data_IF_990533470030
#
_entry.id   IF_990533470030
#
_cell.length_a   1.000
_cell.length_b   1.000
_cell.length_c   1.000
_cell.angle_alpha   90.00
_cell.angle_beta   90.00
_cell.angle_gamma   90.00
#
_symmetry.space_group_name_H-M   'P 1'
#
loop_
_entity.id
_entity.type
_entity.pdbx_description
1 polymer ?
#
# COMPACT_ATOMS: atom_id res chain seq x y z
N UNK A 1 -5.55 -13.99 41.29
CA UNK A 1 -6.41 -13.93 40.33
C UNK A 1 -5.78 -13.69 39.35
N UNK A 2 -6.04 -14.21 38.24
CA UNK A 2 -5.22 -13.56 36.53
C UNK A 2 -6.64 -13.72 36.08
N UNK A 3 -6.87 -12.12 36.28
CA UNK A 3 -8.48 -11.67 35.42
C UNK A 3 -8.03 -11.45 34.17
N UNK A 4 -7.54 -12.21 33.55
CA UNK A 4 -7.51 -12.01 32.16
C UNK A 4 -8.16 -12.83 30.89
N UNK A 5 -8.91 -12.13 30.34
CA UNK A 5 -9.14 -13.23 29.19
C UNK A 5 -8.39 -13.99 28.32
N UNK A 6 -9.12 -15.03 28.28
CA UNK A 6 -7.74 -16.39 27.52
C UNK A 6 -7.79 -16.12 26.48
N UNK A 7 -6.83 -15.65 25.93
CA UNK A 7 -6.06 -14.81 24.46
C UNK A 7 -4.76 -15.91 23.67
N UNK A 8 -4.78 -17.49 24.46
CA UNK A 8 -4.05 -18.08 23.72
C UNK A 8 -4.01 -18.45 21.88
N UNK A 9 -5.33 -18.61 21.98
CA UNK A 9 -5.05 -18.71 20.45
C UNK A 9 -4.52 -17.39 19.63
N UNK A 10 -5.40 -16.07 20.02
CA UNK A 10 -4.74 -14.72 19.50
C UNK A 10 -3.49 -14.89 19.23
N UNK A 11 -2.34 -15.47 20.88
CA UNK A 11 -0.94 -15.67 20.94
C UNK A 11 -0.46 -16.33 19.68
N UNK A 12 -1.14 -17.52 19.98
CA UNK A 12 -0.70 -18.65 18.85
C UNK A 12 -0.79 -17.61 16.92
N UNK A 13 -1.98 -17.18 16.79
CA UNK A 13 -1.85 -16.46 15.57
C UNK A 13 -0.77 -15.81 15.59
N UNK A 14 -0.52 -14.37 16.61
CA UNK A 14 0.02 -13.70 16.40
C UNK A 14 1.68 -14.31 16.16
N UNK A 15 2.20 -15.68 17.10
CA UNK A 15 3.31 -16.40 16.65
C UNK A 15 3.50 -16.61 15.51
N UNK A 16 2.79 -17.41 14.70
CA UNK A 16 2.61 -17.69 13.38
C UNK A 16 2.97 -16.08 12.13
N UNK A 17 2.74 -15.42 12.77
CA UNK A 17 2.77 -13.79 11.94
C UNK A 17 4.45 -13.32 12.08
N UNK A 18 5.15 -14.11 12.88
CA UNK A 18 6.68 -13.45 13.56
C UNK A 18 7.19 -14.46 11.91
N UNK A 19 6.68 -15.23 11.28
CA UNK A 19 7.62 -15.81 10.59
C UNK A 19 8.51 -14.91 9.45
N UNK A 20 9.71 -15.11 9.71
CA UNK A 20 10.80 -13.73 9.45
C UNK A 20 10.72 -13.58 7.95
N UNK A 21 10.47 -14.53 7.24
CA UNK A 21 10.66 -14.72 5.76
C UNK A 21 9.98 -13.54 4.84
N UNK A 22 8.91 -13.12 5.88
CA UNK A 22 8.28 -12.25 5.23
C UNK A 22 8.99 -10.36 5.23
N UNK A 23 9.90 -10.63 6.06
CA UNK A 23 10.64 -9.61 7.21
C UNK A 23 11.51 -8.51 6.42
N UNK A 24 12.45 -9.29 5.35
CA UNK A 24 13.47 -9.28 5.05
C UNK A 24 13.76 -9.49 3.54
N UNK A 25 15.16 -8.90 3.00
CA UNK A 25 15.13 -10.15 1.40
C UNK A 25 17.02 -9.83 1.93
N UNK A 26 17.08 -10.86 0.99
CA UNK A 26 18.87 -11.15 0.55
C UNK A 26 19.19 -11.92 -0.56
N UNK A 27 19.03 -13.28 -0.40
CA UNK A 27 19.28 -14.14 -1.70
C UNK A 27 17.97 -14.65 -2.32
N UNK A 28 17.08 -15.06 -1.35
CA UNK A 28 15.40 -15.14 -1.39
C UNK A 28 14.54 -14.54 -1.76
N UNK A 29 13.07 -14.52 -2.06
CA UNK A 29 12.47 -13.33 -2.82
C UNK A 29 12.37 -12.52 -0.91
N UNK A 30 11.72 -13.33 -0.37
CA UNK A 30 11.67 -12.88 1.35
C UNK A 30 10.13 -11.43 0.76
N UNK A 31 10.36 -10.67 1.49
CA UNK A 31 9.71 -9.35 1.44
C UNK A 31 9.16 -8.96 -0.08
N UNK A 32 9.98 -9.42 -1.03
CA UNK A 32 9.50 -9.38 -2.46
C UNK A 32 7.97 -10.45 -2.64
N UNK A 33 8.08 -11.38 -1.59
CA UNK A 33 6.99 -12.18 -2.52
C UNK A 33 5.96 -12.33 -1.68
N UNK A 34 4.88 -11.58 -2.91
CA UNK A 34 3.37 -10.97 -2.25
C UNK A 34 2.81 -12.10 -1.54
N UNK A 35 2.60 -13.60 -1.30
CA UNK A 35 2.24 -14.78 -0.93
C UNK A 35 3.18 -14.69 0.84
N UNK A 36 4.32 -14.81 0.70
CA UNK A 36 4.63 -14.41 2.09
C UNK A 36 4.23 -13.28 2.70
N UNK A 37 4.01 -11.98 2.25
CA UNK A 37 3.34 -11.07 2.88
C UNK A 37 2.21 -11.23 3.51
N UNK A 38 1.21 -11.74 2.71
CA UNK A 38 -0.21 -11.98 2.61
C UNK A 38 -0.66 -12.85 3.71
N UNK A 39 0.31 -14.01 3.71
CA UNK A 39 0.15 -15.17 4.28
C UNK A 39 0.85 -14.24 6.43
N UNK A 40 1.20 -13.27 6.34
CA UNK A 40 1.67 -12.78 7.61
C UNK A 40 0.42 -11.74 8.56
N UNK A 41 -0.15 -11.27 6.90
CA UNK A 41 -1.53 -10.65 7.11
C UNK A 41 -2.54 -11.41 7.57
N UNK A 42 -2.80 -12.52 6.99
CA UNK A 42 -4.05 -13.45 7.36
C UNK A 42 -4.00 -13.50 9.19
N UNK A 43 -2.64 -13.61 9.86
CA UNK A 43 -2.30 -14.08 10.61
C UNK A 43 -2.47 -13.27 11.55
N UNK A 44 -1.99 -12.06 11.33
CA UNK A 44 -2.12 -11.13 12.03
C UNK A 44 -3.92 -10.36 12.43
N UNK A 45 -4.61 -10.67 11.35
CA UNK A 45 -5.56 -10.23 10.99
C UNK A 45 -6.77 -11.07 11.92
N UNK A 46 -6.17 -12.46 12.06
CA UNK A 46 -7.46 -13.31 12.92
C UNK A 46 -6.58 -13.63 14.15
N UNK A 47 -5.67 -13.06 14.47
CA UNK A 47 -5.14 -12.58 15.84
C UNK A 47 -6.12 -11.41 16.08
N UNK A 48 -6.25 -10.53 16.00
CA UNK A 48 -6.63 -9.40 16.11
C UNK A 48 -8.27 -9.62 16.39
N UNK A 49 -8.95 -10.55 15.30
CA UNK A 49 -9.95 -10.66 15.18
C UNK A 49 -10.40 -11.16 16.69
N UNK A 50 -9.63 -12.44 17.45
CA UNK A 50 -10.11 -13.43 18.30
C UNK A 50 -9.95 -12.02 19.32
N UNK A 51 -8.67 -11.10 19.35
CA UNK A 51 -8.72 -10.15 20.19
C UNK A 51 -9.96 -9.15 20.38
N UNK A 52 -10.52 -8.47 19.21
CA UNK A 52 -11.35 -7.78 19.17
C UNK A 52 -12.80 -8.48 19.31
N UNK A 53 -12.99 -9.79 19.35
CA UNK A 53 -14.06 -10.92 19.89
C UNK A 53 -14.29 -11.09 21.76
N UNK A 54 -12.89 -10.76 21.61
CA UNK A 54 -12.99 -10.75 23.69
C UNK A 54 -12.87 -9.83 23.58
N UNK A 55 -12.46 -8.52 23.60
CA UNK A 55 -13.12 -7.44 24.01
C UNK A 55 -14.39 -6.99 24.35
N UNK A 56 -15.22 -7.69 23.26
CA UNK A 56 -16.31 -7.72 22.98
C UNK A 56 -16.67 -6.42 22.07
N UNK A 57 -15.92 -5.56 21.18
CA UNK A 57 -15.61 -4.68 20.61
C UNK A 57 -16.81 -4.34 19.61
N UNK A 58 -17.85 -3.69 19.84
CA UNK A 58 -19.06 -2.94 19.70
C UNK A 58 -19.32 -1.64 18.93
N UNK A 59 -17.98 -0.70 18.92
CA UNK A 59 -17.63 0.45 18.40
C UNK A 59 -16.38 0.56 17.88
N UNK A 60 -16.63 1.69 16.49
CA UNK A 60 -15.28 1.96 16.04
C UNK A 60 -14.38 2.26 16.91
N UNK A 61 -12.91 1.91 17.06
CA UNK A 61 -11.65 2.41 17.85
C UNK A 61 -11.23 3.02 16.97
N UNK A 62 -10.34 4.17 17.68
CA UNK A 62 -10.04 5.29 16.91
C UNK A 62 -8.03 5.82 17.82
N UNK A 63 -6.98 5.11 17.43
CA UNK A 63 -6.19 5.61 18.34
C UNK A 63 -5.05 6.31 17.49
N UNK A 64 -4.61 7.26 17.93
CA UNK A 64 -3.28 7.82 17.21
C UNK A 64 -2.19 7.21 18.28
N UNK A 65 -1.37 7.69 17.13
CA UNK A 65 0.41 6.96 17.84
C UNK A 65 1.13 7.04 16.61
N UNK A 66 2.69 7.52 16.96
CA UNK A 66 4.00 6.43 16.19
C UNK A 66 3.99 5.52 16.03
N UNK A 67 3.13 4.49 15.23
CA UNK A 67 2.92 3.11 15.07
C UNK A 67 4.15 2.75 14.28
N UNK A 68 4.94 3.27 13.45
CA UNK A 68 6.21 3.05 12.88
C UNK A 68 7.48 3.88 12.87
N UNK A 69 7.42 4.49 14.51
CA UNK A 69 8.72 4.96 14.64
C UNK A 69 9.12 5.87 13.09
N UNK A 70 8.56 6.54 12.99
CA UNK A 70 8.99 7.97 11.86
C UNK A 70 8.68 9.35 12.53
N UNK A 71 8.29 9.11 13.53
CA UNK A 71 8.85 10.75 14.05
C UNK A 71 7.26 11.45 13.64
N UNK A 72 6.36 10.49 13.13
CA UNK A 72 5.08 11.36 13.19
C UNK A 72 4.03 10.15 13.39
N UNK A 73 2.85 11.08 13.96
CA UNK A 73 1.73 10.08 14.19
C UNK A 73 0.86 9.86 13.13
N UNK A 74 0.64 8.45 12.93
CA UNK A 74 -0.35 7.72 12.47
C UNK A 74 -1.90 7.65 12.98
N UNK A 75 -2.86 7.31 12.35
CA UNK A 75 -4.39 7.49 12.85
C UNK A 75 -4.44 5.59 12.24
N UNK A 76 -5.02 4.99 13.47
CA UNK A 76 -4.80 3.57 13.75
C UNK A 76 -6.62 3.59 13.85
N UNK A 77 -7.63 3.37 12.80
CA UNK A 77 -8.94 3.04 12.98
C UNK A 77 -9.36 1.66 13.11
N UNK A 78 -9.90 0.73 13.85
CA UNK A 78 -10.44 -0.45 13.38
C UNK A 78 -12.12 -0.84 14.02
N UNK A 79 -12.73 -1.41 13.59
CA UNK A 79 -13.98 -1.73 13.94
C UNK A 79 -14.38 -3.02 13.79
N UNK A 80 -15.15 -4.12 13.76
CA UNK A 80 -15.61 -5.68 13.78
C UNK A 80 -15.30 -6.01 12.67
N UNK A 81 -15.28 -5.15 11.28
CA UNK A 81 -15.13 -5.83 9.98
C UNK A 81 -13.71 -5.42 9.39
N UNK A 82 -13.13 -3.76 9.55
CA UNK A 82 -11.63 -3.87 9.11
C UNK A 82 -10.94 -3.16 10.18
N UNK A 83 -9.78 -3.04 9.62
CA UNK A 83 -8.77 -1.95 10.22
C UNK A 83 -8.00 -0.71 9.08
N UNK A 84 -7.99 0.00 9.31
CA UNK A 84 -7.05 1.19 8.03
C UNK A 84 -6.00 1.64 8.88
N UNK A 85 -5.14 2.47 8.66
CA UNK A 85 -3.53 3.52 8.95
C UNK A 85 -3.99 4.34 8.09
N UNK A 86 -4.53 5.51 8.49
CA UNK A 86 -4.25 6.78 7.57
C UNK A 86 -2.94 7.62 8.13
N UNK A 87 -2.46 8.24 7.91
CA UNK A 87 -0.94 9.19 7.29
C UNK A 87 -0.93 10.49 7.34
N UNK A 88 -1.75 11.41 7.93
CA UNK A 88 -1.62 12.53 7.99
C UNK A 88 -0.20 13.25 7.59
N UNK A 89 0.73 12.87 7.97
CA UNK A 89 2.30 13.31 7.29
C UNK A 89 2.30 13.21 5.91
N UNK A 90 1.43 12.37 5.21
CA UNK A 90 1.29 11.81 3.95
C UNK A 90 0.15 12.21 3.33
N UNK A 91 0.00 13.57 3.18
CA UNK A 91 -1.28 13.83 2.45
C UNK A 91 -2.46 12.81 3.12
N UNK A 92 -2.72 12.70 4.61
CA UNK A 92 -3.89 11.43 4.69
C UNK A 92 -3.59 10.25 3.84
N UNK A 93 -2.75 10.04 3.37
CA UNK A 93 -3.01 8.92 2.79
C UNK A 93 -3.50 7.37 3.50
N UNK A 94 -4.07 6.32 2.66
CA UNK A 94 -4.12 5.10 3.52
C UNK A 94 -3.19 4.29 3.48
N UNK A 95 -2.22 3.85 4.36
CA UNK A 95 -1.09 2.28 4.22
C UNK A 95 -1.77 0.90 4.26
N UNK A 96 -2.49 1.07 5.01
CA UNK A 96 -3.50 -0.72 5.10
C UNK A 96 -5.03 -0.11 5.00
N UNK A 97 -5.28 -1.21 4.60
CA UNK A 97 -6.77 -1.23 4.44
C UNK A 97 -6.71 -2.99 4.24
N UNK A 98 -7.32 -3.34 6.11
CA UNK A 98 -7.46 -4.71 6.18
C UNK A 98 -8.99 -4.99 6.15
N UNK A 99 -8.84 -6.25 5.08
CA UNK A 99 -10.43 -6.72 5.43
C UNK A 99 -10.65 -8.15 6.68
N UNK A 100 -11.42 -8.08 7.50
CA UNK A 100 -11.68 -8.66 8.86
C UNK A 100 -11.78 -10.10 8.34
N UNK A 101 -13.30 -10.43 7.10
CA UNK A 101 -13.51 -11.28 6.79
C UNK A 101 -13.24 -12.28 5.80
N UNK A 102 -12.32 -11.85 5.02
CA UNK A 102 -11.22 -12.09 4.57
C UNK A 102 -9.90 -12.53 4.72
N UNK A 103 -9.34 -11.39 5.71
CA UNK A 103 -8.32 -11.68 6.05
C UNK A 103 -7.24 -11.19 5.69
N UNK A 104 -7.70 -10.14 4.45
CA UNK A 104 -6.38 -9.61 3.29
C UNK A 104 -6.11 -7.94 3.79
N UNK A 105 -5.56 -7.43 3.52
CA UNK A 105 -4.40 -6.53 4.03
C UNK A 105 -4.62 -6.09 2.11
N UNK A 106 -5.78 -5.13 1.63
CA UNK A 106 -5.68 -4.89 0.19
C UNK A 106 -4.80 -3.63 -0.35
N UNK A 107 -4.00 -2.91 0.48
CA UNK A 107 -2.93 -2.58 0.46
C UNK A 107 -1.56 -3.22 0.62
N UNK A 108 -1.27 -4.21 0.64
CA UNK A 108 -0.01 -5.38 1.25
C UNK A 108 0.92 -5.11 -0.50
N UNK A 109 1.26 -3.68 -0.78
CA UNK A 109 1.72 -3.72 -1.83
C UNK A 109 3.38 -3.09 -1.55
N UNK A 110 4.49 -2.82 -2.25
CA UNK A 110 5.84 -2.40 -1.70
C UNK A 110 5.65 -1.46 -3.38
N UNK A 111 6.79 -0.46 -2.98
CA UNK A 111 7.08 0.65 -3.72
C UNK A 111 8.30 -0.26 -4.18
N UNK A 112 8.82 0.09 -5.99
CA UNK A 112 9.61 -0.19 -6.25
C UNK A 112 10.78 0.78 -6.42
N UNK A 113 12.12 0.19 -5.79
CA UNK A 113 12.82 0.68 -5.03
C UNK A 113 14.54 0.16 -5.67
N UNK A 114 14.84 0.82 -5.80
CA UNK A 114 16.70 0.28 -6.19
C UNK A 114 17.53 -0.82 -5.25
N UNK A 115 17.70 -1.66 -5.72
CA UNK A 115 18.56 -2.62 -5.06
C UNK A 115 20.23 -2.61 -5.60
N UNK A 116 21.24 -3.10 -4.48
CA UNK A 116 22.52 -2.75 -4.81
C UNK A 116 22.97 -3.27 -6.12
N UNK A 117 21.85 -4.81 -6.32
CA UNK A 117 22.52 -5.58 -7.28
C UNK A 117 22.11 -5.09 -8.61
N UNK A 118 21.12 -4.26 -8.61
CA UNK A 118 20.67 -3.50 -10.16
C UNK A 118 21.68 -2.32 -10.89
N UNK A 119 22.68 -2.34 -10.11
CA UNK A 119 23.61 -1.85 -10.70
C UNK A 119 24.66 -2.87 -12.19
N UNK A 120 24.78 -4.30 -11.26
CA UNK A 120 25.50 -4.82 -12.68
C UNK A 120 23.93 -5.16 -13.55
N UNK A 121 22.92 -4.84 -13.61
CA UNK A 121 22.10 -4.90 -14.80
C UNK A 121 22.70 -3.39 -15.52
N UNK A 122 22.91 -2.49 -15.13
CA UNK A 122 23.56 -1.29 -15.34
C UNK A 122 24.58 -1.66 -16.56
N UNK A 123 25.38 -2.01 -16.05
CA UNK A 123 26.88 -2.50 -16.87
C UNK A 123 26.32 -3.50 -18.02
N UNK A 124 25.60 -3.90 -18.00
CA UNK A 124 25.65 -4.90 -19.71
C UNK A 124 24.86 -4.09 -20.72
N UNK A 125 25.50 -4.23 -21.78
CA UNK A 125 25.34 -3.69 -22.99
C UNK A 125 23.92 -4.12 -23.56
N UNK A 126 23.14 -3.51 -24.58
CA UNK A 126 21.88 -4.06 -25.17
C UNK A 126 22.23 -5.24 -25.71
N UNK A 127 23.34 -4.98 -27.19
CA UNK A 127 23.36 -6.99 -27.47
C UNK A 127 23.61 -7.72 -26.23
N UNK A 128 24.21 -7.47 -25.11
CA UNK A 128 23.92 -8.95 -24.29
C UNK A 128 23.03 -8.98 -23.40
N UNK A 129 21.82 -7.79 -23.43
CA UNK A 129 20.39 -7.90 -22.77
C UNK A 129 19.49 -8.89 -23.58
N UNK A 130 19.40 -8.77 -25.37
CA UNK A 130 18.77 -9.57 -25.37
C UNK A 130 19.10 -10.62 -26.56
N UNK A 131 20.17 -11.15 -25.87
CA UNK A 131 20.39 -12.76 -26.28
C UNK A 131 20.00 -13.45 -24.81
N UNK A 132 19.23 -14.29 -25.14
CA UNK A 132 18.91 -15.09 -23.87
C UNK A 132 19.60 -15.48 -23.06
N UNK A 133 21.15 -16.14 -23.46
CA UNK A 133 21.63 -16.87 -23.07
C UNK A 133 23.01 -16.03 -23.04
N UNK A 134 23.36 -14.95 -22.08
CA UNK A 134 24.57 -14.03 -21.80
C UNK A 134 24.92 -15.39 -20.45
N UNK A 135 26.24 -15.76 -20.78
CA UNK A 135 26.78 -16.35 -19.41
C UNK A 135 28.20 -15.02 -19.64
N UNK A 136 28.28 -14.78 -18.79
CA UNK A 136 29.79 -13.81 -18.71
C UNK A 136 30.00 -14.19 -17.00
N UNK A 137 31.08 -15.08 -16.96
CA UNK A 137 32.61 -14.89 -16.00
C UNK A 137 32.17 -14.53 -14.30
N UNK A 138 31.28 -13.98 -14.06
CA UNK A 138 30.41 -14.94 -12.69
C UNK A 138 28.97 -14.81 -12.83
N UNK A 139 28.51 -16.37 -12.68
CA UNK A 139 27.73 -17.55 -12.67
C UNK A 139 26.44 -16.91 -12.53
N UNK A 140 25.71 -15.66 -12.27
CA UNK A 140 24.60 -15.40 -11.08
C UNK A 140 23.45 -14.74 -12.06
N UNK A 141 23.88 -14.09 -12.90
CA UNK A 141 22.74 -13.32 -13.92
C UNK A 141 22.90 -13.26 -15.53
N UNK A 142 21.03 -14.20 -15.06
CA UNK A 142 20.49 -14.55 -16.01
C UNK A 142 18.88 -13.31 -16.01
N UNK A 143 19.28 -12.61 -17.56
CA UNK A 143 18.23 -12.00 -17.69
C UNK A 143 16.68 -12.64 -18.26
N UNK A 144 15.77 -11.79 -17.62
CA UNK A 144 14.99 -12.81 -17.70
C UNK A 144 13.86 -12.45 -18.79
N UNK A 145 13.88 -11.28 -18.62
CA UNK A 145 13.14 -10.43 -20.22
C UNK A 145 14.02 -9.57 -21.19
N UNK A 146 13.47 -9.77 -22.07
CA UNK A 146 14.08 -8.77 -23.04
C UNK A 146 13.71 -7.66 -23.00
N UNK A 147 14.77 -6.95 -22.79
CA UNK A 147 14.77 -5.62 -22.47
C UNK A 147 14.24 -4.65 -21.20
N UNK A 148 14.21 -5.78 -20.19
CA UNK A 148 14.44 -5.34 -18.51
C UNK A 148 14.61 -4.11 -18.35
N UNK A 149 16.02 -3.35 -18.83
CA UNK A 149 16.32 -2.02 -18.37
C UNK A 149 15.26 -1.04 -18.68
N UNK A 150 14.57 -0.96 -19.51
CA UNK A 150 13.31 -0.21 -19.64
C UNK A 150 12.08 -0.11 -18.54
N UNK A 151 11.62 -1.01 -17.90
CA UNK A 151 11.02 -1.43 -17.10
C UNK A 151 11.63 -1.10 -15.63
N UNK A 152 12.74 -0.94 -15.19
CA UNK A 152 13.59 -1.04 -13.99
C UNK A 152 13.28 0.55 -13.71
N UNK A 153 11.81 1.11 -13.06
CA UNK A 153 11.48 2.48 -12.86
C UNK A 153 11.64 1.98 -11.26
N UNK A 154 11.82 3.45 -10.85
CA UNK A 154 12.05 3.63 -9.03
C UNK A 154 10.70 4.23 -8.69
N UNK A 155 9.95 4.08 -8.22
CA UNK A 155 9.23 5.04 -7.20
C UNK A 155 9.62 6.37 -6.55
N UNK A 156 9.28 7.66 -6.95
CA UNK A 156 10.33 8.90 -5.64
C UNK A 156 9.03 8.49 -4.48
N UNK A 157 7.98 8.03 -4.18
CA UNK A 157 7.10 8.20 -2.52
C UNK A 157 7.20 6.46 -2.90
N UNK A 158 6.18 6.45 -1.14
CA UNK A 158 5.34 5.40 -0.93
C UNK A 158 4.47 5.21 -1.86
N UNK A 159 3.74 3.91 -2.09
CA UNK A 159 2.91 3.40 -2.64
C UNK A 159 1.78 3.39 -1.51
N UNK A 160 0.83 4.27 -0.98
CA UNK A 160 -0.10 4.42 -0.34
C UNK A 160 -1.36 4.90 -0.89
N UNK A 161 -2.42 3.94 -1.02
CA UNK A 161 -3.58 4.31 -1.46
C UNK A 161 -4.47 5.62 -1.04
N UNK A 162 -5.24 6.25 -2.02
CA UNK A 162 -6.19 7.30 -1.79
C UNK A 162 -5.05 8.71 -1.73
N UNK A 163 -4.13 8.62 -2.60
CA UNK A 163 -3.24 9.82 -2.79
C UNK A 163 -3.87 10.61 -4.31
N UNK A 164 -3.44 11.97 -3.79
CA UNK A 164 -3.73 13.19 -4.91
C UNK A 164 -2.55 13.26 -5.84
N UNK A 165 -2.72 13.41 -7.20
CA UNK A 165 -1.71 13.29 -7.83
C UNK A 165 -1.98 14.96 -9.27
N UNK A 166 -1.69 15.49 -8.65
CA UNK A 166 -1.76 16.53 -9.68
C UNK A 166 -1.08 16.86 -10.87
N UNK A 167 -1.71 17.07 -12.14
CA UNK A 167 -1.38 17.15 -13.36
C UNK A 167 -1.20 18.30 -14.21
N UNK A 168 -0.73 18.86 -15.04
CA UNK A 168 -0.46 19.94 -15.74
C UNK A 168 -1.23 19.49 -17.03
N UNK A 169 -1.25 18.16 -17.66
CA UNK A 169 -1.88 17.43 -18.17
C UNK A 169 -2.32 15.77 -18.30
N UNK A 170 -3.54 15.91 -19.41
CA UNK A 170 -3.81 14.10 -19.06
C UNK A 170 -2.56 12.96 -19.52
N UNK A 171 -2.41 12.40 -18.00
CA UNK A 171 -1.19 11.70 -18.42
C UNK A 171 -1.64 10.51 -19.03
N UNK A 172 -0.83 9.74 -19.90
CA UNK A 172 -1.18 8.60 -20.63
C UNK A 172 -0.53 7.61 -19.36
N UNK A 173 -1.34 6.13 -19.59
CA UNK A 173 -1.27 4.89 -19.14
C UNK A 173 0.34 4.72 -19.00
N UNK A 174 1.46 4.74 -20.06
CA UNK A 174 2.36 4.21 -20.23
C UNK A 174 3.62 5.33 -19.56
N UNK A 175 3.07 7.01 -19.10
CA UNK A 175 3.76 7.98 -18.73
C UNK A 175 3.79 7.94 -17.50
N UNK A 176 2.58 7.29 -17.07
CA UNK A 176 2.50 6.87 -15.41
C UNK A 176 3.23 5.66 -15.07
N UNK A 177 3.28 4.47 -15.58
CA UNK A 177 4.24 3.28 -15.57
C UNK A 177 5.52 3.64 -15.55
N UNK A 178 5.79 4.18 -16.46
CA UNK A 178 7.64 4.61 -16.66
C UNK A 178 7.47 5.70 -15.87
N UNK A 179 7.27 6.51 -14.94
CA UNK A 179 7.72 7.81 -14.01
C UNK A 179 7.84 9.02 -15.19
N UNK A 180 7.35 9.04 -16.25
CA UNK A 180 8.04 10.40 -17.42
C UNK A 180 7.34 11.61 -16.66
N UNK A 181 6.18 11.52 -16.71
CA UNK A 181 5.55 12.49 -16.63
C UNK A 181 5.53 13.35 -15.42
N UNK A 182 5.17 14.71 -15.28
CA UNK A 182 5.59 15.72 -14.54
C UNK A 182 4.44 15.87 -13.48
N UNK A 183 4.26 15.35 -12.54
CA UNK A 183 3.13 15.73 -11.41
C UNK A 183 3.94 16.14 -10.11
N UNK A 184 2.36 16.52 -8.60
CA UNK A 184 3.02 16.90 -8.13
C UNK A 184 2.32 15.61 -6.92
N UNK A 185 3.18 15.15 -6.10
CA UNK A 185 3.07 14.16 -4.88
C UNK A 185 2.06 14.82 -4.28
N UNK A 186 0.56 14.87 -3.82
CA UNK A 186 0.22 15.82 -2.31
C UNK A 186 1.02 14.78 -1.22
N UNK A 187 1.32 13.59 -1.21
CA UNK A 187 1.68 12.78 -0.22
C UNK A 187 2.51 13.16 0.23
N UNK A 188 3.67 14.09 -0.18
CA UNK A 188 4.58 14.49 0.01
C UNK A 188 4.60 15.66 1.29
N UNK A 189 3.78 15.96 1.33
CA UNK A 189 3.40 17.38 2.26
C UNK A 189 1.99 16.27 3.57
N UNK A 190 2.05 17.16 4.72
CA UNK A 190 1.69 17.00 5.50
C UNK A 190 -0.03 17.47 5.69
N UNK A 191 -0.90 16.45 6.33
CA UNK A 191 -2.55 17.46 6.10
C UNK A 191 -2.68 17.50 7.01
N UNK A 192 -3.51 18.24 7.77
CA UNK A 192 -4.22 18.83 9.28
C UNK A 192 -4.98 17.72 9.16
N UNK A 193 -5.64 17.50 10.41
CA UNK A 193 -7.10 16.52 10.44
C UNK A 193 -7.54 16.93 11.68
N UNK A 194 -8.74 16.18 11.82
CA UNK A 194 -9.68 16.31 12.67
C UNK A 194 -10.50 15.26 12.30
N UNK A 195 -10.63 14.65 13.95
CA UNK A 195 -11.81 13.45 14.06
C UNK A 195 -12.91 13.05 13.82
N UNK A 196 -14.31 13.24 14.03
CA UNK A 196 -15.60 13.29 13.91
C UNK A 196 -16.09 12.17 14.11
N UNK A 197 -16.39 11.73 15.25
CA UNK A 197 -17.40 10.10 14.97
C UNK A 197 -16.13 8.87 14.24
N UNK A 198 -17.17 8.31 13.74
CA UNK A 198 -15.87 7.41 12.53
C UNK A 198 -15.43 7.73 11.40
N UNK A 199 -15.00 9.46 11.01
CA UNK A 199 -14.60 9.97 9.75
C UNK A 199 -13.30 10.86 10.59
N UNK A 200 -12.45 10.70 9.37
CA UNK A 200 -11.16 11.70 9.59
C UNK A 200 -11.16 12.44 8.37
N UNK A 201 -11.36 13.77 8.94
CA UNK A 201 -11.15 15.17 7.73
C UNK A 201 -10.33 15.87 7.85
N UNK A 202 -9.37 15.53 6.48
CA UNK A 202 -8.01 16.35 6.67
C UNK A 202 -8.33 17.53 5.44
N UNK A 203 -7.05 18.27 5.81
CA UNK A 203 -7.07 19.30 5.14
C UNK A 203 -5.69 19.73 4.56
N UNK A 204 -5.36 20.30 3.55
CA UNK A 204 -3.97 20.92 2.84
C UNK A 204 -3.71 22.39 2.95
N UNK A 205 -4.73 22.73 3.28
CA UNK A 205 -4.86 24.78 3.35
C UNK A 205 -3.30 25.12 3.90
N UNK A 206 -2.80 24.57 4.78
CA UNK A 206 -1.42 24.46 5.39
C UNK A 206 -0.07 24.53 4.56
N UNK A 207 -0.44 24.09 3.15
CA UNK A 207 0.66 24.02 2.73
C UNK A 207 0.79 24.97 1.20
N UNK A 208 1.51 24.29 0.46
CA UNK A 208 1.74 25.50 -0.40
C UNK A 208 0.84 24.65 -1.87
N UNK A 209 -0.28 23.59 -1.81
CA UNK A 209 -0.55 23.12 -2.56
C UNK A 209 -1.84 23.29 -2.94
N UNK A 210 -2.85 23.40 -3.19
CA UNK A 210 -4.53 23.83 -3.29
C UNK A 210 -5.32 23.51 -2.78
N UNK A 211 -6.26 23.65 -2.05
CA UNK A 211 -6.90 23.75 -0.72
C UNK A 211 -7.82 22.38 -1.43
N UNK A 212 -7.12 21.25 -0.62
CA UNK A 212 -7.53 19.73 -0.83
C UNK A 212 -8.46 19.49 0.46
N UNK A 213 -9.35 19.28 0.65
CA UNK A 213 -10.30 18.25 1.53
C UNK A 213 -10.54 16.92 1.61
N UNK A 214 -10.37 16.29 2.28
CA UNK A 214 -10.53 14.74 2.05
C UNK A 214 -11.12 14.11 3.64
N UNK A 215 -11.99 13.91 3.46
CA UNK A 215 -12.65 13.10 4.73
C UNK A 215 -13.01 11.75 4.15
N UNK A 216 -12.22 10.81 4.98
CA UNK A 216 -11.71 9.40 4.80
C UNK A 216 -13.52 9.07 5.93
N UNK A 217 -14.58 8.30 5.76
CA UNK A 217 -15.84 7.83 6.65
C UNK A 217 -15.08 6.24 5.98
N UNK A 218 -15.91 5.22 7.59
CA UNK A 218 -15.78 3.69 7.62
C UNK A 218 -16.88 3.79 8.17
N UNK A 219 -17.53 2.38 7.46
CA UNK A 219 -18.02 1.89 7.54
C UNK A 219 -18.26 1.06 8.76
N UNK A 220 -19.34 1.07 9.58
CA UNK A 220 -19.95 0.94 11.02
C UNK A 220 -19.69 -0.85 11.02
N UNK A 221 -20.13 -1.80 9.96
CA UNK A 221 -20.35 -3.07 10.05
C UNK A 221 -19.96 -3.74 8.89
N UNK A 222 -19.63 -3.34 7.50
CA UNK A 222 -19.19 -3.53 6.37
C UNK A 222 -17.67 -3.02 6.58
N UNK A 223 -17.16 -3.99 5.49
CA UNK A 223 -15.58 -3.48 5.14
C UNK A 223 -15.56 -2.71 4.37
N UNK A 224 -15.78 -1.69 4.45
CA UNK A 224 -15.92 -1.05 3.33
C UNK A 224 -15.73 1.01 4.01
N UNK A 225 -15.28 1.41 2.74
CA UNK A 225 -14.54 3.02 3.13
C UNK A 225 -15.25 4.27 2.44
N UNK A 226 -15.37 5.44 2.64
CA UNK A 226 -15.38 6.31 1.55
C UNK A 226 -14.49 7.12 1.63
N UNK A 227 -14.22 7.42 0.47
CA UNK A 227 -13.34 8.53 0.74
C UNK A 227 -14.14 9.76 -0.33
N UNK A 228 -14.48 11.01 0.44
CA UNK A 228 -14.63 12.04 -0.37
C UNK A 228 -13.61 13.52 -0.50
N UNK A 229 -13.68 14.18 -1.72
CA UNK A 229 -12.82 14.89 -1.84
C UNK A 229 -13.11 16.29 -2.22
N UNK A 230 -13.11 17.36 -1.42
CA UNK A 230 -13.49 18.49 -2.37
C UNK A 230 -12.12 19.48 -2.49
N UNK A 231 -11.61 19.61 -3.63
CA UNK A 231 -10.71 20.94 -4.79
C UNK A 231 -11.05 22.08 -4.95
N UNK A 232 -10.34 23.13 -4.51
CA UNK A 232 -10.60 24.44 -4.73
C UNK A 232 -9.36 24.89 -5.38
N UNK A 233 -9.39 25.97 -6.54
CA UNK A 233 -8.37 26.86 -7.02
C UNK A 233 -7.53 25.95 -7.21
N UNK A 234 -7.57 24.99 -8.13
CA UNK A 234 -6.52 24.15 -8.70
C UNK A 234 -7.24 24.11 -10.52
N UNK A 235 -6.35 24.56 -11.61
CA UNK A 235 -6.46 24.13 -12.82
C UNK A 235 -5.38 23.83 -13.23
N UNK A 236 -5.80 22.18 -13.38
CA UNK A 236 -5.56 20.84 -13.42
C UNK A 236 -6.31 19.73 -14.24
N UNK A 237 -5.61 18.49 -13.97
CA UNK A 237 -6.24 17.28 -13.71
C UNK A 237 -5.72 16.48 -12.75
N UNK A 238 -6.63 16.38 -11.74
CA UNK A 238 -6.51 15.74 -10.55
C UNK A 238 -6.70 14.03 -10.70
N UNK A 239 -6.08 13.36 -10.27
CA UNK A 239 -5.70 11.65 -10.25
C UNK A 239 -5.76 11.62 -8.75
N UNK A 240 -6.20 10.25 -8.41
CA UNK A 240 -6.55 9.50 -7.10
C UNK A 240 -6.04 8.47 -7.41
N UNK A 241 -4.76 8.24 -6.97
CA UNK A 241 -3.81 7.30 -6.67
C UNK A 241 -4.63 6.02 -5.74
N UNK A 242 -4.69 4.73 -6.48
CA UNK A 242 -5.40 3.55 -5.03
C UNK A 242 -4.39 2.34 -5.56
N UNK A 243 -3.19 2.03 -4.56
CA UNK A 243 -2.26 0.91 -5.08
C UNK A 243 -3.00 -0.11 -4.49
N UNK A 244 -3.19 -1.16 -5.10
CA UNK A 244 -3.89 -2.35 -4.26
C UNK A 244 -3.00 -3.85 -4.68
N UNK A 245 -3.24 -4.36 -3.73
CA UNK A 245 -2.80 -5.49 -3.65
C UNK A 245 -3.62 -6.75 -4.62
N UNK A 246 -2.81 -7.62 -5.86
CA UNK A 246 -3.88 -8.67 -6.59
C UNK A 246 -3.24 -9.56 -6.42
N UNK A 247 -2.36 -10.15 -5.20
CA UNK A 247 -1.44 -11.46 -5.20
C UNK A 247 -1.10 -12.12 -6.44
N UNK A 248 -1.35 -11.99 -7.59
CA UNK A 248 -0.51 -12.32 -8.91
C UNK A 248 -1.25 -11.54 -9.77
N UNK A 249 -0.46 -10.52 -10.29
CA UNK A 249 -1.29 -10.00 -11.41
C UNK A 249 -0.94 -10.56 -12.94
N UNK A 250 -0.25 -11.61 -12.66
CA UNK A 250 -0.44 -12.65 -14.06
C UNK A 250 -1.39 -13.89 -13.71
N UNK A 251 -2.16 -14.22 -12.81
CA UNK A 251 -2.87 -14.98 -12.38
C UNK A 251 -4.36 -14.29 -13.35
N UNK A 252 -4.73 -15.52 -13.99
CA UNK A 252 -5.90 -15.22 -14.93
C UNK A 252 -7.53 -15.02 -14.09
N UNK A 253 -7.35 -15.66 -12.69
CA UNK A 253 -7.90 -15.88 -11.28
C UNK A 253 -8.29 -14.58 -10.64
N UNK A 254 -7.13 -13.53 -10.98
CA UNK A 254 -6.38 -12.27 -9.86
C UNK A 254 -6.95 -10.72 -11.10
N UNK A 255 -8.41 -10.87 -11.83
CA UNK A 255 -8.74 -9.33 -12.20
C UNK A 255 -9.80 -8.49 -11.25
N UNK A 256 -9.68 -7.42 -12.20
CA UNK A 256 -10.79 -6.55 -11.32
C UNK A 256 -11.17 -6.22 -12.72
N UNK A 257 -13.15 -5.88 -12.24
CA UNK A 257 -13.81 -5.47 -12.95
C UNK A 257 -13.96 -3.97 -12.98
N UNK A 258 -13.72 -3.47 -13.97
CA UNK A 258 -14.62 -1.63 -13.72
C UNK A 258 -15.92 -1.88 -14.88
N UNK A 259 -16.89 -0.96 -14.01
CA UNK A 259 -17.77 -1.08 -14.50
C UNK A 259 -17.67 -0.45 -16.01
N UNK A 260 -18.41 -0.74 -17.08
CA UNK A 260 -18.50 -0.26 -18.53
C UNK A 260 -16.75 -0.39 -19.43
N UNK A 261 -15.86 -0.78 -18.62
CA UNK A 261 -14.70 -2.06 -19.43
C UNK A 261 -15.30 -3.35 -19.63
N UNK A 262 -14.99 -3.80 -20.75
CA UNK A 262 -14.31 -4.95 -21.21
C UNK A 262 -13.70 -5.45 -20.54
N UNK A 263 -13.58 -6.99 -20.14
CA UNK A 263 -12.40 -7.46 -19.85
C UNK A 263 -11.42 -8.01 -20.13
N UNK A 264 -10.26 -7.59 -20.20
CA UNK A 264 -9.01 -8.52 -21.27
C UNK A 264 -9.26 -9.74 -20.47
N UNK A 265 -8.99 -10.64 -21.55
CA UNK A 265 -8.92 -11.89 -22.20
C UNK A 265 -7.30 -12.23 -22.03
#
# INVERSE_FOLDING_TARGET
MKTGKDLSQAKTELYKAQCNCAYWHGLFGGIYLTHLRSALYEHILASEELVCKAKKLQSVEIVTGDFRNEGSEQIFIRNRSLSIIVNPAFGASISEFSNRSTKVNAFDVIARRKEAYHQLLAQLSEEELNNDTVKSIHDMITVKEKGLKRHLVYDSSRRYSCKELLFNAMPTAEELMLGTIAYTDCSQYPYTYAIHNHSIISDSSRNTLPAITKTISIHEADPTIAVHYTISSFNGVLGIECNVNMLAPHAKECHYSVEGMPSEE
#
